data_IF_039948694082
#
_entry.id   IF_039948694082
#
_cell.length_a   1.000
_cell.length_b   1.000
_cell.length_c   1.000
_cell.angle_alpha   90.00
_cell.angle_beta   90.00
_cell.angle_gamma   90.00
#
_symmetry.space_group_name_H-M   'P 1'
#
loop_
_entity.id
_entity.type
_entity.pdbx_description
1 polymer ?
#
# COMPACT_ATOMS: atom_id res chain seq x y z
N UNK A 1 -8.22 -21.76 34.04
CA UNK A 1 -7.86 -22.63 32.61
C UNK A 1 -7.78 -21.66 31.80
N UNK A 2 -7.01 -20.93 31.15
CA UNK A 2 -7.00 -20.21 30.01
C UNK A 2 -7.25 -20.49 28.92
N UNK A 3 -8.17 -20.39 27.72
CA UNK A 3 -8.36 -20.68 26.51
C UNK A 3 -7.52 -20.09 25.73
N UNK A 4 -6.88 -20.99 25.31
CA UNK A 4 -5.58 -21.06 23.92
C UNK A 4 -7.12 -20.17 22.74
N UNK A 5 -7.19 -18.90 22.69
CA UNK A 5 -7.70 -18.93 21.30
C UNK A 5 -6.95 -19.36 20.20
N UNK A 6 -7.63 -20.12 19.50
CA UNK A 6 -6.52 -20.91 18.11
C UNK A 6 -6.73 -19.22 17.09
N UNK A 7 -5.89 -18.84 15.82
CA UNK A 7 -5.48 -17.87 15.20
C UNK A 7 -7.27 -18.17 14.56
N UNK A 8 -8.01 -16.60 15.20
CA UNK A 8 -9.38 -16.70 13.99
C UNK A 8 -8.28 -15.92 12.44
N UNK A 9 -8.72 -17.01 11.65
CA UNK A 9 -8.40 -16.28 10.12
C UNK A 9 -10.02 -15.52 10.55
N UNK A 10 -9.79 -14.23 9.82
CA UNK A 10 -10.63 -13.19 9.08
C UNK A 10 -11.52 -13.89 8.52
N UNK A 11 -12.62 -14.11 8.47
CA UNK A 11 -13.39 -14.36 7.15
C UNK A 11 -13.37 -13.11 5.94
N UNK A 12 -13.31 -14.00 4.85
CA UNK A 12 -13.01 -12.90 3.44
C UNK A 12 -14.54 -12.78 2.93
N UNK A 13 -14.82 -11.50 3.13
CA UNK A 13 -16.02 -11.09 2.28
C UNK A 13 -16.10 -10.76 0.91
N UNK A 14 -16.74 -10.20 0.18
CA UNK A 14 -16.99 -9.53 -1.42
C UNK A 14 -17.93 -8.34 -1.07
N UNK A 15 -17.36 -7.51 -1.99
CA UNK A 15 -18.29 -6.37 -1.80
C UNK A 15 -18.37 -6.30 -4.06
N UNK A 16 -19.55 -6.36 -4.36
CA UNK A 16 -19.54 -5.67 -5.78
C UNK A 16 -19.04 -4.48 -6.23
N UNK A 17 -18.46 -3.83 -6.82
CA UNK A 17 -18.34 -2.35 -6.99
C UNK A 17 -17.72 -2.25 -8.42
N UNK A 18 -18.03 -1.34 -9.50
CA UNK A 18 -17.79 -0.93 -10.56
C UNK A 18 -17.68 -2.04 -11.03
N UNK A 19 -18.53 -2.81 -11.03
CA UNK A 19 -18.28 -4.12 -11.93
C UNK A 19 -17.58 -5.33 -12.02
N UNK A 20 -16.81 -5.40 -10.65
CA UNK A 20 -16.12 -6.31 -9.80
C UNK A 20 -16.51 -6.68 -8.61
N UNK A 21 -16.19 -8.10 -7.89
CA UNK A 21 -16.21 -8.66 -7.03
C UNK A 21 -14.79 -8.38 -6.50
N UNK A 22 -14.62 -7.38 -5.03
CA UNK A 22 -13.85 -7.20 -4.83
C UNK A 22 -13.67 -7.58 -3.11
N UNK A 23 -12.40 -8.51 -3.00
CA UNK A 23 -12.27 -9.21 -1.73
C UNK A 23 -11.95 -8.30 -0.53
N UNK A 24 -12.32 -8.23 0.74
CA UNK A 24 -11.90 -8.15 1.64
C UNK A 24 -12.04 -8.64 3.20
N UNK A 25 -11.21 -8.07 4.11
CA UNK A 25 -11.19 -8.99 5.62
C UNK A 25 -11.88 -7.38 6.25
N UNK A 26 -12.90 -7.75 7.09
CA UNK A 26 -13.66 -6.56 7.82
C UNK A 26 -13.20 -7.66 9.35
N UNK A 27 -12.70 -6.51 10.07
CA UNK A 27 -13.29 -7.20 11.76
C UNK A 27 -12.73 -6.17 12.65
N UNK A 28 -13.33 -6.24 13.79
CA UNK A 28 -13.63 -5.27 15.26
C UNK A 28 -14.71 -3.97 14.99
N UNK A 29 -14.75 -3.01 15.75
CA UNK A 29 -15.60 -2.39 15.50
C UNK A 29 -14.52 -0.47 16.37
N UNK A 30 -16.17 0.41 16.09
CA UNK A 30 -15.07 1.45 16.23
C UNK A 30 -15.15 2.67 14.92
N UNK A 31 -14.02 3.30 15.16
CA UNK A 31 -13.61 3.88 14.12
C UNK A 31 -13.43 3.58 12.53
N UNK A 32 -13.31 3.54 11.12
CA UNK A 32 -13.11 2.74 10.29
C UNK A 32 -11.65 3.25 9.79
N UNK A 33 -10.92 1.97 9.56
CA UNK A 33 -9.31 1.93 9.37
C UNK A 33 -9.25 0.94 8.13
N UNK A 34 -8.48 1.29 7.37
CA UNK A 34 -8.48 1.11 5.94
C UNK A 34 -7.66 0.58 5.76
N UNK A 35 -7.38 -0.58 5.17
CA UNK A 35 -5.72 -0.58 4.66
C UNK A 35 -5.33 -1.23 3.40
N UNK A 36 -4.63 -0.50 2.74
CA UNK A 36 -4.49 -0.17 1.32
C UNK A 36 -3.01 -1.10 0.68
N UNK A 37 -3.04 -2.07 0.22
CA UNK A 37 -1.59 -3.04 0.43
C UNK A 37 -0.70 -2.25 -1.23
N UNK A 38 0.45 -2.58 -1.05
CA UNK A 38 1.56 -2.66 -2.10
C UNK A 38 1.06 -3.60 -3.12
N UNK A 39 2.37 -3.18 -4.56
CA UNK A 39 2.13 -4.07 -5.27
C UNK A 39 2.68 -5.35 -5.30
N UNK A 40 2.40 -6.74 -5.94
CA UNK A 40 2.39 -7.55 -5.74
C UNK A 40 1.92 -8.11 -4.08
N UNK A 41 1.13 -7.84 -3.78
CA UNK A 41 0.46 -8.51 -2.39
C UNK A 41 -1.17 -8.09 -2.36
N UNK A 42 -1.74 -8.59 -1.18
CA UNK A 42 -3.11 -8.47 -0.67
C UNK A 42 -3.17 -8.30 0.28
N UNK A 43 -4.92 -8.51 0.97
CA UNK A 43 -5.33 -7.91 2.22
C UNK A 43 -4.33 -8.92 3.30
N UNK A 44 -3.74 -9.98 2.50
CA UNK A 44 -3.09 -11.07 3.57
C UNK A 44 -2.15 -10.76 4.71
N UNK A 45 -1.39 -9.33 3.79
CA UNK A 45 -0.24 -8.73 4.25
C UNK A 45 -0.54 -8.04 5.33
N UNK A 46 -1.54 -7.67 5.96
CA UNK A 46 -2.18 -6.32 6.88
C UNK A 46 -2.40 -8.05 7.87
N UNK A 47 -1.96 -9.26 8.54
CA UNK A 47 -2.92 -9.61 8.87
C UNK A 47 -2.31 -9.55 10.48
N UNK A 48 -1.10 -9.40 10.55
CA UNK A 48 -0.31 -8.57 12.17
C UNK A 48 -1.47 -7.12 12.26
N UNK A 49 -1.36 -6.38 11.17
CA UNK A 49 -2.35 -5.04 11.79
C UNK A 49 -3.52 -5.25 12.27
N UNK A 50 -4.24 -6.02 10.98
CA UNK A 50 -5.62 -6.38 11.58
C UNK A 50 -6.27 -7.16 12.92
N UNK A 51 -4.89 -8.23 13.78
CA UNK A 51 -5.48 -8.70 14.81
C UNK A 51 -4.77 -7.50 15.76
N UNK A 52 -4.01 -6.56 15.48
CA UNK A 52 -3.69 -5.47 16.76
C UNK A 52 -4.35 -4.55 16.68
N UNK A 53 -5.29 -4.03 15.45
CA UNK A 53 -6.08 -2.76 15.28
C UNK A 53 -7.74 -2.98 15.25
N UNK A 54 -8.09 -4.45 15.35
CA UNK A 54 -9.21 -4.53 15.28
C UNK A 54 -9.93 -4.56 16.92
N UNK A 55 -9.10 -4.46 18.15
CA UNK A 55 -9.53 -4.42 19.17
C UNK A 55 -9.71 -3.47 19.59
N UNK A 56 -9.79 -2.16 18.81
CA UNK A 56 -10.67 -0.76 18.83
C UNK A 56 -11.02 -0.18 17.84
N UNK A 57 -10.97 -0.57 16.70
CA UNK A 57 -11.51 -0.31 15.11
C UNK A 57 -11.77 -1.03 14.57
N UNK A 58 -13.04 -0.31 13.44
CA UNK A 58 -13.58 -1.49 12.56
C UNK A 58 -12.47 -1.40 11.66
N UNK A 59 -11.55 -2.93 11.07
CA UNK A 59 -10.48 -2.93 10.65
C UNK A 59 -11.30 -3.45 8.76
N UNK A 60 -11.00 -2.91 8.09
CA UNK A 60 -10.86 -3.22 6.30
C UNK A 60 -9.63 -3.30 5.95
N UNK A 61 -9.52 -4.43 5.00
CA UNK A 61 -8.67 -4.65 4.31
C UNK A 61 -8.82 -5.07 2.81
N UNK A 62 -9.21 -4.87 2.12
CA UNK A 62 -9.00 -4.94 0.68
C UNK A 62 -8.27 -5.71 -0.28
N UNK A 63 -8.43 -6.74 -1.19
CA UNK A 63 -7.20 -6.98 -2.24
C UNK A 63 -8.28 -6.01 -3.09
N UNK A 64 -7.16 -5.15 -4.02
CA UNK A 64 -7.44 -4.37 -5.43
C UNK A 64 -7.67 -5.02 -6.10
N UNK A 65 -8.46 -4.83 -7.20
CA UNK A 65 -8.74 -5.79 -8.45
C UNK A 65 -7.82 -5.73 -8.77
N UNK A 66 -7.36 -7.52 -9.41
CA UNK A 66 -6.56 -8.22 -10.09
C UNK A 66 -5.49 -8.76 -8.67
N UNK A 67 -5.57 -8.41 -7.99
CA UNK A 67 -4.41 -8.90 -6.83
C UNK A 67 -5.42 -9.76 -5.92
N UNK A 68 -4.61 -11.06 -5.20
CA UNK A 68 -5.23 -12.32 -4.34
C UNK A 68 -5.07 -13.11 -5.42
N UNK A 69 -6.06 -13.95 -5.10
CA UNK A 69 -5.93 -15.80 -5.79
C UNK A 69 -7.08 -15.81 -6.66
N UNK A 70 -8.01 -15.15 -6.18
CA UNK A 70 -9.23 -15.03 -7.64
C UNK A 70 -9.05 -14.97 -8.73
N UNK A 71 -9.46 -15.89 -9.78
CA UNK A 71 -9.02 -15.96 -11.31
C UNK A 71 -10.16 -14.79 -11.59
N UNK A 72 -9.41 -13.85 -12.65
CA UNK A 72 -9.80 -12.71 -13.60
C UNK A 72 -10.59 -13.03 -14.72
N UNK A 73 -11.47 -12.27 -14.82
CA UNK A 73 -12.86 -12.32 -15.61
C UNK A 73 -11.91 -12.18 -17.29
N UNK A 74 -11.09 -11.07 -17.01
CA UNK A 74 -9.98 -10.54 -18.08
C UNK A 74 -8.99 -10.84 -18.15
N UNK A 75 -8.05 -10.39 -19.15
CA UNK A 75 -6.77 -10.32 -18.88
C UNK A 75 -6.12 -8.74 -18.29
N UNK A 76 -6.56 -8.38 -17.38
CA UNK A 76 -6.06 -7.16 -16.56
C UNK A 76 -6.20 -5.73 -17.44
N UNK A 77 -7.21 -5.79 -18.44
CA UNK A 77 -7.58 -5.06 -18.92
C UNK A 77 -8.01 -3.28 -18.78
N UNK A 78 -8.84 -3.73 -17.65
CA UNK A 78 -8.99 -2.43 -16.45
C UNK A 78 -7.49 -2.53 -15.19
N UNK A 79 -6.45 -3.06 -15.71
CA UNK A 79 -5.79 -2.44 -14.83
C UNK A 79 -5.25 -1.29 -14.99
N UNK A 80 -5.83 -0.15 -14.16
CA UNK A 80 -4.67 1.37 -13.99
C UNK A 80 -4.97 1.37 -12.25
N UNK A 81 -4.17 2.92 -11.91
CA UNK A 81 -4.39 3.21 -10.47
C UNK A 81 -5.43 3.94 -10.39
N UNK A 82 -6.33 4.46 -11.60
CA UNK A 82 -7.39 5.34 -11.43
C UNK A 82 -8.40 4.09 -10.93
N UNK A 83 -8.56 3.59 -11.62
CA UNK A 83 -9.17 1.74 -11.83
C UNK A 83 -9.77 1.55 -9.83
N UNK A 84 -8.27 1.64 -9.46
CA UNK A 84 -8.33 0.96 -8.56
C UNK A 84 -8.34 2.05 -7.15
N UNK A 85 -8.12 3.59 -7.45
CA UNK A 85 -8.85 4.40 -6.67
C UNK A 85 -10.05 4.76 -6.33
N UNK A 86 -10.83 4.54 -7.81
CA UNK A 86 -12.30 4.39 -7.78
C UNK A 86 -12.84 3.24 -7.16
N UNK A 87 -12.18 2.43 -7.74
CA UNK A 87 -12.85 0.97 -6.84
C UNK A 87 -12.54 0.88 -4.98
N UNK A 88 -11.47 1.76 -4.77
CA UNK A 88 -11.59 1.85 -3.19
C UNK A 88 -12.46 3.05 -2.68
N UNK A 89 -12.93 4.31 -3.26
CA UNK A 89 -13.90 4.89 -3.19
C UNK A 89 -15.10 4.49 -3.19
N UNK A 90 -15.52 3.49 -4.16
CA UNK A 90 -16.54 2.87 -4.35
C UNK A 90 -17.05 1.61 -3.30
N UNK A 91 -15.81 1.08 -2.62
CA UNK A 91 -15.75 0.06 -1.89
C UNK A 91 -16.18 0.74 -0.61
N UNK A 92 -15.56 2.08 -0.21
CA UNK A 92 -16.02 2.55 1.31
C UNK A 92 -17.03 3.41 1.56
N UNK A 93 -17.57 3.87 0.24
CA UNK A 93 -18.88 4.36 0.11
C UNK A 93 -19.91 3.02 0.85
N UNK A 94 -19.46 2.25 -0.50
CA UNK A 94 -20.44 0.60 -0.24
C UNK A 94 -20.82 0.56 1.06
N UNK A 95 -19.91 0.36 2.02
CA UNK A 95 -19.36 -0.29 3.45
C UNK A 95 -20.18 0.55 4.22
N UNK A 96 -20.53 1.54 4.39
CA UNK A 96 -21.09 2.75 4.85
C UNK A 96 -19.82 3.23 5.93
N UNK A 97 -18.75 3.37 5.33
CA UNK A 97 -17.35 3.63 6.40
C UNK A 97 -16.98 5.05 6.07
N UNK A 98 -16.97 5.88 4.61
CA UNK A 98 -16.77 7.41 4.65
C UNK A 98 -17.08 7.93 5.75
N UNK A 99 -16.41 8.94 6.30
CA UNK A 99 -14.77 8.76 6.26
C UNK A 99 -14.24 8.13 6.82
N UNK A 100 -13.08 7.23 6.11
CA UNK A 100 -12.30 6.64 6.52
C UNK A 100 -10.99 7.13 7.26
N UNK A 101 -10.28 6.27 8.06
CA UNK A 101 -8.83 6.53 8.26
C UNK A 101 -8.07 5.81 7.39
N UNK A 102 -6.99 6.29 6.87
CA UNK A 102 -6.68 5.14 5.60
C UNK A 102 -5.13 5.02 5.31
N UNK A 103 -5.07 3.93 5.58
CA UNK A 103 -3.10 3.39 5.41
C UNK A 103 -2.92 2.67 4.48
N UNK A 104 -1.79 3.13 3.95
CA UNK A 104 -1.40 2.95 2.29
C UNK A 104 0.20 2.56 2.50
N UNK A 105 0.28 1.37 2.01
CA UNK A 105 1.95 1.22 1.89
C UNK A 105 2.41 0.93 0.44
N UNK A 106 3.14 1.70 -0.18
CA UNK A 106 3.92 1.61 -1.26
C UNK A 106 3.09 2.12 -2.55
N UNK A 107 2.57 1.30 -3.33
CA UNK A 107 1.12 1.16 -4.51
C UNK A 107 0.47 1.84 -3.61
N UNK A 108 -0.57 0.92 -2.42
CA UNK A 108 -1.32 1.49 -1.48
C UNK A 108 -1.51 2.87 -0.87
N UNK A 109 0.27 3.20 -0.83
CA UNK A 109 0.29 4.93 -0.37
C UNK A 109 -0.38 5.81 -1.04
N UNK A 110 0.16 5.28 -2.53
CA UNK A 110 0.11 6.60 -3.98
C UNK A 110 -1.14 6.42 -3.99
N UNK A 111 -2.23 4.85 -4.12
CA UNK A 111 -3.43 5.54 -4.14
C UNK A 111 -4.19 5.90 -3.06
N UNK A 112 -3.97 5.78 -1.96
CA UNK A 112 -4.16 6.65 -0.75
C UNK A 112 -3.97 8.27 -0.88
N UNK A 113 -3.10 8.67 -1.54
CA UNK A 113 -2.63 10.13 -1.68
C UNK A 113 -3.96 10.34 -2.83
N UNK A 114 -4.03 9.91 -3.70
CA UNK A 114 -5.03 9.97 -4.78
C UNK A 114 -6.44 10.01 -4.30
N UNK A 115 -6.49 8.79 -3.61
CA UNK A 115 -8.08 9.60 -3.03
C UNK A 115 -8.73 10.30 -2.30
N UNK A 116 -7.49 10.66 -1.28
CA UNK A 116 -7.67 12.07 -0.47
C UNK A 116 -7.43 13.44 -1.67
N UNK A 117 -7.19 13.08 -2.89
CA UNK A 117 -7.15 14.29 -3.65
C UNK A 117 -8.73 14.05 -4.84
N UNK A 118 -9.26 12.61 -4.96
CA UNK A 118 -9.97 12.92 -5.85
C UNK A 118 -11.23 12.78 -5.12
N UNK A 119 -11.26 12.00 -4.45
CA UNK A 119 -12.55 11.72 -3.13
C UNK A 119 -12.35 12.20 -1.87
N UNK A 120 -12.44 13.24 -1.53
CA UNK A 120 -12.09 13.55 0.19
C UNK A 120 -12.72 13.28 0.82
N UNK A 121 -14.45 13.09 0.44
CA UNK A 121 -15.61 12.38 1.26
C UNK A 121 -14.93 11.21 1.41
N UNK A 122 -14.37 10.26 1.48
CA UNK A 122 -14.16 9.19 1.61
C UNK A 122 -12.89 9.08 2.68
N UNK A 123 -11.74 10.09 2.79
CA UNK A 123 -11.14 10.01 3.68
C UNK A 123 -11.05 10.81 5.26
N UNK A 124 -10.85 10.49 6.31
CA UNK A 124 -10.71 11.04 7.53
C UNK A 124 -9.88 11.69 7.80
N UNK A 125 -8.91 10.78 7.74
CA UNK A 125 -7.22 10.78 7.67
C UNK A 125 -6.32 9.75 6.65
N UNK A 126 -5.24 9.98 6.62
CA UNK A 126 -4.20 9.46 5.71
C UNK A 126 -2.52 9.22 6.93
N UNK A 127 -2.47 7.57 6.62
CA UNK A 127 -0.95 7.41 7.02
C UNK A 127 -0.43 6.47 5.96
N UNK A 128 0.25 7.51 5.16
CA UNK A 128 1.01 6.88 3.69
C UNK A 128 2.22 6.57 4.27
N UNK A 129 2.78 5.36 3.79
CA UNK A 129 4.18 4.31 3.71
C UNK A 129 4.54 4.39 2.69
N UNK A 130 5.94 5.25 2.09
CA UNK A 130 7.13 5.48 0.92
C UNK A 130 5.87 5.09 -0.17
N UNK A 131 5.12 5.90 -0.28
CA UNK A 131 4.55 5.95 -1.65
C UNK A 131 5.24 5.90 -3.23
N UNK A 132 4.50 4.76 -3.87
CA UNK A 132 5.44 4.53 -5.21
C UNK A 132 5.11 5.17 -6.31
N UNK A 133 5.14 7.09 -6.30
CA UNK A 133 4.69 7.74 -6.96
C UNK A 133 5.65 8.82 -7.06
N UNK A 134 6.08 9.49 -7.58
CA UNK A 134 6.99 10.51 -7.81
C UNK A 134 6.96 11.12 -9.13
N UNK A 135 5.35 11.72 -9.49
CA UNK A 135 4.92 12.37 -10.63
C UNK A 135 5.13 14.41 -9.89
N UNK A 136 4.85 14.18 -9.04
CA UNK A 136 5.03 15.78 -7.63
C UNK A 136 6.79 15.95 -7.77
N UNK A 137 7.75 14.91 -7.67
CA UNK A 137 9.45 14.91 -7.86
C UNK A 137 9.28 16.45 -9.35
N UNK A 138 10.21 17.70 -8.81
CA UNK A 138 10.81 18.33 -10.08
C UNK A 138 11.55 18.51 -10.08
N UNK A 139 12.63 18.75 -9.06
CA UNK A 139 13.72 19.48 -9.04
C UNK A 139 14.84 17.95 -9.91
N UNK A 140 15.59 18.22 -10.57
CA UNK A 140 16.26 17.37 -11.98
C UNK A 140 16.98 16.39 -11.36
N UNK A 141 17.84 16.52 -10.66
CA UNK A 141 18.59 15.77 -9.99
C UNK A 141 17.73 14.92 -9.45
N UNK A 142 16.77 14.96 -7.93
CA UNK A 142 15.92 13.84 -7.48
C UNK A 142 15.34 12.98 -8.66
N UNK A 143 14.63 14.40 -9.61
CA UNK A 143 14.25 13.14 -10.48
C UNK A 143 14.87 12.27 -11.75
N UNK A 144 16.10 12.10 -11.76
CA UNK A 144 17.38 11.71 -12.31
C UNK A 144 17.17 10.31 -11.05
N UNK A 145 17.43 10.62 -10.38
CA UNK A 145 17.40 9.72 -8.69
C UNK A 145 16.43 8.31 -8.89
N UNK A 146 15.37 9.01 -9.18
CA UNK A 146 14.07 8.72 -8.52
C UNK A 146 14.03 7.22 -10.07
N UNK A 147 14.68 8.06 -11.16
CA UNK A 147 14.53 7.33 -12.39
C UNK A 147 14.94 6.03 -12.87
N UNK A 148 16.66 6.53 -12.33
CA UNK A 148 17.38 5.24 -12.34
C UNK A 148 17.35 4.64 -11.41
N UNK A 149 16.60 4.59 -10.11
CA UNK A 149 16.29 3.61 -9.22
C UNK A 149 15.38 2.37 -9.07
N UNK A 150 14.14 3.42 -10.16
CA UNK A 150 13.16 2.57 -10.92
C UNK A 150 13.32 1.93 -12.12
N UNK A 151 14.05 2.43 -12.93
CA UNK A 151 14.80 1.73 -13.88
C UNK A 151 15.12 0.05 -13.47
N UNK A 152 16.13 0.78 -12.51
CA UNK A 152 16.87 -0.84 -12.64
C UNK A 152 16.05 -2.03 -11.97
N UNK A 153 14.98 -1.54 -10.72
CA UNK A 153 13.98 -3.02 -10.21
C UNK A 153 13.14 -2.98 -11.52
N UNK A 154 12.99 -2.59 -12.10
CA UNK A 154 12.01 -2.65 -13.58
C UNK A 154 12.53 -3.61 -14.53
N UNK A 155 13.85 -2.95 -14.75
CA UNK A 155 14.39 -3.80 -15.89
C UNK A 155 15.09 -5.48 -15.39
N UNK A 156 15.42 -5.60 -13.94
CA UNK A 156 15.78 -6.76 -13.13
C UNK A 156 14.42 -7.73 -13.25
N UNK A 157 13.13 -6.98 -12.81
CA UNK A 157 12.02 -7.68 -12.81
C UNK A 157 11.97 -8.48 -14.30
N UNK A 158 11.46 -7.45 -15.62
CA UNK A 158 11.51 -7.79 -16.73
C UNK A 158 12.40 -8.96 -17.17
N UNK A 159 13.65 -8.44 -17.00
CA UNK A 159 14.88 -9.81 -17.40
C UNK A 159 14.10 -10.93 -17.18
N UNK A 160 13.66 -11.52 -15.43
CA UNK A 160 13.64 -12.81 -15.12
C UNK A 160 12.08 -12.95 -15.81
N UNK A 161 11.38 -12.38 -15.92
CA UNK A 161 9.94 -12.74 -16.08
C UNK A 161 9.73 -13.18 -17.50
N UNK A 162 11.12 -12.32 -18.71
CA UNK A 162 11.00 -13.03 -20.14
C UNK A 162 11.60 -13.94 -20.43
N UNK A 163 12.40 -14.70 -19.33
CA UNK A 163 12.77 -16.40 -19.03
C UNK A 163 12.09 -17.05 -18.34
N UNK A 164 10.57 -16.40 -18.05
CA UNK A 164 9.58 -17.70 -17.53
C UNK A 164 9.78 -17.74 -16.30
N UNK A 165 10.57 -17.17 -15.24
CA UNK A 165 11.10 -16.57 -14.18
C UNK A 165 9.97 -16.27 -13.15
N UNK A 166 8.50 -15.97 -12.93
CA UNK A 166 8.06 -15.69 -12.02
C UNK A 166 8.20 -15.09 -10.75
N UNK A 167 8.70 -16.44 -10.00
CA UNK A 167 9.17 -16.07 -8.70
C UNK A 167 10.51 -15.10 -8.77
N UNK A 168 11.43 -15.64 -9.02
CA UNK A 168 12.89 -14.99 -9.71
C UNK A 168 12.08 -13.51 -9.81
N UNK A 169 11.13 -13.12 -10.51
CA UNK A 169 10.62 -11.74 -10.75
C UNK A 169 10.10 -10.67 -10.00
N UNK A 170 9.38 -11.83 -8.77
CA UNK A 170 8.68 -11.02 -7.54
C UNK A 170 9.87 -11.09 -6.50
N UNK A 171 11.30 -12.22 -6.30
CA UNK A 171 11.86 -12.10 -5.45
C UNK A 171 12.58 -10.62 -5.55
N UNK A 172 13.37 -10.35 -7.19
CA UNK A 172 13.86 -9.46 -7.17
C UNK A 172 13.19 -7.84 -7.11
N UNK A 173 11.75 -7.73 -7.02
CA UNK A 173 11.01 -6.44 -6.86
C UNK A 173 11.42 -6.20 -5.38
N UNK A 174 10.74 -7.28 -4.66
CA UNK A 174 11.16 -7.30 -2.94
C UNK A 174 12.22 -6.42 -2.59
N UNK A 175 13.33 -7.46 -2.89
CA UNK A 175 14.62 -7.68 -2.77
C UNK A 175 14.92 -5.97 -2.92
N UNK A 176 15.05 -5.43 -4.40
CA UNK A 176 15.25 -4.22 -4.55
C UNK A 176 14.45 -2.97 -4.05
N UNK A 177 13.33 -3.21 -3.70
CA UNK A 177 12.77 -2.87 -3.28
C UNK A 177 12.95 -2.16 -1.64
N UNK A 178 13.54 -3.13 -0.93
CA UNK A 178 14.23 -2.98 0.04
C UNK A 178 15.98 -2.80 0.20
N UNK A 179 16.33 -2.61 -0.91
CA UNK A 179 17.40 -2.02 -1.18
C UNK A 179 18.74 -3.31 -0.42
N UNK A 180 18.33 -4.52 -0.32
CA UNK A 180 19.06 -5.37 -0.28
C UNK A 180 18.49 -7.45 -0.61
N UNK A 181 19.67 -8.12 -1.06
CA UNK A 181 19.56 -9.64 -1.83
C UNK A 181 19.22 -10.13 -0.48
N UNK A 182 18.45 -11.59 -1.04
CA UNK A 182 18.11 -12.46 -0.24
C UNK A 182 17.20 -12.31 0.92
N UNK A 183 16.21 -11.12 0.95
CA UNK A 183 15.51 -10.77 1.77
C UNK A 183 14.18 -11.53 1.55
N UNK A 184 13.78 -11.50 0.28
CA UNK A 184 12.64 -12.34 0.11
C UNK A 184 12.76 -13.95 0.00
N UNK A 185 14.02 -14.14 0.13
CA UNK A 185 13.98 -16.17 0.60
C UNK A 185 13.83 -16.21 2.07
N UNK A 186 14.45 -15.09 2.96
CA UNK A 186 14.27 -15.03 4.19
C UNK A 186 12.95 -15.22 4.71
N UNK A 187 11.77 -14.63 3.83
CA UNK A 187 11.01 -14.84 4.14
C UNK A 187 9.95 -16.07 4.16
N UNK A 188 9.47 -16.13 5.97
CA UNK A 188 8.33 -17.31 5.98
C UNK A 188 7.69 -17.79 4.17
N UNK A 189 7.01 -19.30 4.31
CA UNK A 189 6.54 -19.31 2.91
C UNK A 189 4.88 -18.98 3.03
N UNK A 190 4.49 -18.97 4.06
CA UNK A 190 3.08 -18.21 4.33
C UNK A 190 3.21 -16.77 3.63
N UNK A 191 4.17 -15.94 4.61
CA UNK A 191 4.49 -14.20 3.98
C UNK A 191 5.09 -14.75 2.38
N UNK A 192 5.93 -15.48 1.73
CA UNK A 192 6.15 -15.39 0.74
C UNK A 192 5.43 -15.91 -0.55
N UNK A 193 4.43 -16.60 0.06
CA UNK A 193 3.45 -17.27 -1.20
C UNK A 193 2.28 -15.89 -0.84
N UNK A 194 2.28 -15.30 -0.55
CA UNK A 194 1.44 -14.18 -0.82
C UNK A 194 1.97 -13.13 -1.75
N UNK A 195 3.28 -12.79 -2.28
CA UNK A 195 3.85 -12.23 -2.93
C UNK A 195 3.97 -12.86 -4.27
N UNK A 196 4.13 -14.74 -4.06
CA UNK A 196 3.94 -14.95 -5.63
C UNK A 196 2.68 -15.31 -6.06
N UNK A 197 1.46 -15.51 -5.32
CA UNK A 197 0.35 -15.48 -6.00
C UNK A 197 -0.37 -14.61 -6.38
N UNK A 198 0.14 -13.13 -6.49
CA UNK A 198 0.65 -12.22 -6.78
C UNK A 198 1.13 -11.72 -7.95
N UNK A 199 2.00 -12.42 -8.49
CA UNK A 199 3.09 -12.68 -9.16
C UNK A 199 2.93 -12.39 -10.93
N UNK A 200 1.33 -12.88 -11.00
CA UNK A 200 0.52 -12.53 -12.63
C UNK A 200 0.57 -10.72 -12.83
N UNK A 201 0.63 -9.82 -11.63
CA UNK A 201 -0.07 -8.81 -11.98
C UNK A 201 1.75 -8.04 -12.39
N UNK A 202 2.75 -8.48 -12.15
CA UNK A 202 4.39 -7.68 -12.56
C UNK A 202 4.35 -7.20 -14.02
N UNK A 203 3.55 -8.14 -15.16
CA UNK A 203 3.53 -7.60 -16.35
C UNK A 203 2.92 -6.63 -16.41
N UNK A 204 1.48 -6.36 -15.53
CA UNK A 204 0.29 -5.20 -15.35
C UNK A 204 1.04 -4.19 -15.02
N UNK A 205 1.84 -4.36 -14.16
CA UNK A 205 2.51 -3.26 -13.51
C UNK A 205 3.24 -2.48 -14.32
N UNK A 206 4.07 -3.24 -14.62
CA UNK A 206 5.14 -2.20 -15.38
C UNK A 206 4.58 -2.10 -16.71
N UNK A 207 3.22 -2.21 -17.16
CA UNK A 207 3.01 -2.57 -18.91
C UNK A 207 1.70 -0.89 -18.96
N UNK A 208 1.68 -0.67 -17.43
CA UNK A 208 0.43 0.11 -17.13
C UNK A 208 0.22 1.50 -18.41
N UNK A 209 -0.68 1.44 -18.92
CA UNK A 209 -0.66 2.58 -20.04
C UNK A 209 -0.38 3.79 -19.53
N UNK A 210 -1.27 4.02 -18.26
CA UNK A 210 -1.63 5.54 -17.47
C UNK A 210 -0.72 5.51 -15.89
N UNK A 211 0.30 5.88 -16.06
CA UNK A 211 0.67 6.03 -14.52
C UNK A 211 -0.03 6.89 -13.66
N UNK A 212 -0.08 6.65 -12.46
CA UNK A 212 -0.90 7.61 -11.77
C UNK A 212 -0.41 8.93 -11.67
N UNK A 213 -0.99 9.56 -11.95
CA UNK A 213 -0.25 11.55 -11.70
C UNK A 213 -1.33 12.04 -11.16
N UNK A 214 -0.15 12.40 -9.89
CA UNK A 214 -0.78 13.44 -8.72
C UNK A 214 0.16 14.55 -8.63
N UNK A 215 -0.27 16.00 -9.20
CA UNK A 215 1.29 16.77 -9.23
C UNK A 215 1.21 17.51 -7.70
N UNK A 216 1.80 18.93 -7.58
CA UNK A 216 2.58 19.02 -6.07
C UNK A 216 0.95 20.11 -6.14
N UNK A 217 0.06 20.60 -6.37
CA UNK A 217 -0.85 21.51 -6.35
C UNK A 217 -2.44 20.12 -5.94
N UNK A 218 -2.15 19.27 -6.29
CA UNK A 218 -2.79 18.34 -5.99
C UNK A 218 -2.73 18.17 -4.88
N UNK A 219 -2.00 17.49 -4.30
CA UNK A 219 -0.94 17.46 -2.65
C UNK A 219 -1.58 18.54 -1.80
N UNK A 220 -1.31 19.43 -2.05
CA UNK A 220 -1.70 21.08 -1.31
C UNK A 220 -3.00 21.21 -1.11
N UNK A 221 -3.60 20.08 -1.84
CA UNK A 221 -5.17 20.68 -1.67
C UNK A 221 -6.03 19.40 -0.79
N UNK A 222 -5.06 18.70 0.06
CA UNK A 222 -5.02 18.02 0.84
C UNK A 222 -5.72 18.35 2.33
N UNK A 223 -6.80 17.83 2.86
CA UNK A 223 -6.97 19.28 4.08
C UNK A 223 -6.96 18.08 5.14
N UNK A 224 -6.73 16.90 5.03
CA UNK A 224 -7.31 15.89 6.26
C UNK A 224 -5.45 15.85 7.13
N UNK A 225 -5.59 15.33 8.19
CA UNK A 225 -4.29 15.15 8.92
C UNK A 225 -3.94 14.42 7.82
N UNK A 226 -2.68 14.15 7.70
CA UNK A 226 -1.31 13.27 7.10
C UNK A 226 -0.41 12.65 7.85
N UNK A 227 0.13 11.53 7.48
CA UNK A 227 1.16 11.41 8.19
C UNK A 227 2.20 10.51 7.03
N UNK A 228 2.76 11.59 6.35
CA UNK A 228 4.00 10.91 5.29
C UNK A 228 5.02 10.20 6.26
N UNK A 229 5.14 8.99 5.96
CA UNK A 229 6.07 8.02 6.87
C UNK A 229 7.09 7.09 5.73
N UNK A 230 7.93 6.91 6.29
CA UNK A 230 9.13 6.20 5.78
C UNK A 230 10.20 5.39 6.31
N UNK A 231 10.69 4.49 6.35
CA UNK A 231 11.92 3.58 6.55
C UNK A 231 13.16 4.61 6.95
N UNK A 232 14.22 4.11 8.16
CA UNK A 232 15.25 4.70 8.17
C UNK A 232 16.09 4.62 7.02
N UNK A 233 16.32 3.01 6.87
CA UNK A 233 16.98 2.40 5.70
C UNK A 233 16.23 2.05 4.62
N UNK A 234 15.60 2.99 4.23
CA UNK A 234 14.85 2.76 2.90
C UNK A 234 15.39 3.81 1.87
N UNK A 235 15.15 3.03 0.51
CA UNK A 235 15.82 3.44 -1.16
C UNK A 235 15.59 5.20 -1.28
N UNK A 236 16.40 5.66 -1.95
CA UNK A 236 16.03 7.28 -2.36
C UNK A 236 14.86 7.40 -3.73
N UNK A 237 14.23 6.32 -3.74
CA UNK A 237 12.93 6.69 -4.96
C UNK A 237 11.74 7.04 -3.89
N UNK A 238 11.63 5.75 -2.79
CA UNK A 238 10.92 6.50 -1.51
C UNK A 238 11.38 7.64 -0.48
N UNK A 239 12.08 7.29 -0.34
CA UNK A 239 12.64 8.56 0.85
C UNK A 239 12.33 10.03 0.17
N UNK A 240 12.62 9.88 -1.50
CA UNK A 240 12.21 11.94 -1.82
C UNK A 240 10.90 11.71 -2.37
N UNK A 241 10.47 10.30 -3.12
CA UNK A 241 8.89 10.59 -2.70
C UNK A 241 7.70 11.52 -1.85
N UNK A 242 8.42 10.40 -0.48
CA UNK A 242 7.60 10.92 0.87
C UNK A 242 7.89 12.22 1.34
N UNK A 243 9.50 12.57 1.10
CA UNK A 243 9.94 13.85 1.82
C UNK A 243 9.01 14.77 1.12
N UNK A 244 9.26 14.72 -0.55
CA UNK A 244 8.67 15.91 -1.23
C UNK A 244 6.82 15.88 -1.37
N UNK A 245 6.41 14.64 -1.32
CA UNK A 245 5.04 14.64 -0.94
C UNK A 245 4.82 15.19 0.51
N UNK A 246 5.15 15.33 1.32
CA UNK A 246 5.31 15.60 2.59
C UNK A 246 5.13 17.26 2.60
N UNK A 247 6.96 18.05 2.29
CA UNK A 247 6.86 19.51 1.67
C UNK A 247 5.63 20.11 1.22
N UNK A 248 4.71 18.99 0.44
CA UNK A 248 3.76 19.84 -0.69
C UNK A 248 1.99 19.57 0.47
N UNK A 249 1.83 18.99 1.14
CA UNK A 249 0.80 18.69 1.57
C UNK A 249 0.92 19.43 3.08
N UNK A 250 0.38 20.83 3.51
CA UNK A 250 0.25 21.66 4.64
C UNK A 250 0.02 21.09 5.71
N UNK A 251 -1.08 20.08 6.23
CA UNK A 251 -1.30 19.49 7.22
C UNK A 251 -0.88 18.02 7.06
N UNK A 252 0.42 17.69 6.94
CA UNK A 252 1.13 16.79 7.27
C UNK A 252 2.68 16.83 8.04
N UNK A 253 2.98 15.45 8.67
CA UNK A 253 3.69 15.30 9.26
C UNK A 253 4.52 14.07 8.97
N UNK A 254 6.22 14.19 8.87
CA UNK A 254 7.22 14.00 8.63
C UNK A 254 7.39 12.34 9.53
N UNK A 255 6.63 11.11 9.63
CA UNK A 255 7.14 9.93 10.48
C UNK A 255 8.47 8.99 9.53
N UNK A 256 9.84 9.23 10.42
CA UNK A 256 11.07 8.12 10.04
C UNK A 256 10.91 7.03 11.18
N UNK A 257 10.31 5.84 10.51
CA UNK A 257 10.66 4.91 11.38
C UNK A 257 12.30 4.12 11.11
N UNK A 258 12.70 3.96 12.41
CA UNK A 258 14.46 3.52 12.99
C UNK A 258 14.29 2.04 12.43
N UNK A 259 15.91 1.90 11.35
CA UNK A 259 15.87 0.53 11.15
C UNK A 259 14.54 -0.43 10.54
N UNK A 260 14.10 0.34 9.80
CA UNK A 260 13.01 0.15 8.87
C UNK A 260 13.20 0.14 7.14
N UNK A 261 12.77 -0.88 6.59
CA UNK A 261 12.87 -0.86 5.04
C UNK A 261 11.68 -0.98 4.64
N UNK A 262 11.55 -0.69 3.19
CA UNK A 262 10.27 -0.59 2.44
C UNK A 262 9.08 -1.67 2.94
N UNK A 263 9.37 -3.07 3.12
CA UNK A 263 8.35 -3.92 3.39
C UNK A 263 8.34 -3.58 5.25
N UNK A 264 8.50 -2.87 6.18
CA UNK A 264 8.28 -2.63 7.43
C UNK A 264 6.80 -3.18 7.69
N UNK A 265 5.42 -2.59 7.28
CA UNK A 265 4.73 -3.54 7.29
C UNK A 265 4.49 -5.29 7.53
N UNK A 266 5.78 -6.18 6.99
CA UNK A 266 6.08 -7.68 7.02
C UNK A 266 7.08 -7.64 7.22
N UNK A 267 8.10 -6.91 7.55
CA UNK A 267 9.67 -7.22 7.80
C UNK A 267 9.95 -6.85 9.89
N UNK A 268 9.12 -5.82 9.81
CA UNK A 268 9.33 -5.05 10.73
C UNK A 268 7.96 -4.71 11.70
N UNK A 269 7.09 -5.59 11.50
CA UNK A 269 5.72 -4.78 11.69
C UNK A 269 4.98 -4.00 13.07
N UNK A 270 6.14 -4.65 14.30
CA UNK A 270 5.79 -4.03 15.19
C UNK A 270 6.25 -2.16 15.00
N UNK A 271 6.99 -2.19 14.48
CA UNK A 271 7.84 -0.70 14.74
C UNK A 271 6.54 0.15 13.34
N UNK A 272 6.27 -0.36 12.31
CA UNK A 272 5.09 0.03 11.43
C UNK A 272 3.94 -0.02 12.66
N UNK A 273 3.64 -0.41 13.14
CA UNK A 273 2.33 -0.51 14.10
C UNK A 273 2.31 0.38 15.08
N UNK A 274 3.47 0.91 15.81
CA UNK A 274 3.88 1.75 16.83
C UNK A 274 4.10 3.24 16.13
N UNK A 275 4.40 3.62 14.59
CA UNK A 275 4.07 4.98 13.83
C UNK A 275 2.83 5.03 13.73
N UNK A 276 1.86 4.20 13.14
CA UNK A 276 0.52 4.02 13.18
C UNK A 276 -0.39 4.60 14.34
N UNK A 277 -0.33 3.83 15.18
CA UNK A 277 -0.65 4.31 16.84
C UNK A 277 -0.12 5.85 16.76
N UNK A 278 0.65 6.23 16.95
CA UNK A 278 1.13 7.50 17.62
C UNK A 278 0.26 8.23 16.51
N UNK A 279 0.02 7.67 15.16
CA UNK A 279 -0.83 9.13 14.36
C UNK A 279 -2.19 8.71 14.98
N UNK A 280 -3.00 7.96 14.98
CA UNK A 280 -4.19 7.53 15.53
C UNK A 280 -4.03 8.07 16.93
N UNK A 281 -3.47 8.34 17.75
CA UNK A 281 -3.55 8.75 18.73
C UNK A 281 -3.49 10.48 18.87
N UNK A 282 -3.01 10.69 18.49
CA UNK A 282 -2.84 12.08 18.11
C UNK A 282 -4.18 13.02 17.04
N UNK A 283 -4.70 11.84 16.29
CA UNK A 283 -6.23 12.44 16.00
C UNK A 283 -7.08 12.28 16.90
N UNK A 284 -7.78 11.90 18.35
CA UNK A 284 -7.97 11.43 19.06
C UNK A 284 -7.96 12.64 19.75
N UNK A 285 -7.19 13.72 20.00
CA UNK A 285 -6.62 14.43 20.81
C UNK A 285 -7.05 16.01 20.42
N UNK A 286 -6.89 16.02 19.11
CA UNK A 286 -7.63 16.96 18.53
C UNK A 286 -8.79 17.26 17.77
#
# INVERSE_FOLDING_TARGET
MSRTEGPMTAAVNLAHVNGVDIEYVEQGEGLPLVFVHGYISDHRVWDDQIRLFSRHHKVIAPSQRYFGTRQWRDRGERFSPSTHVDDLAALIRKLGVAPAHIVGWSYGAALALALAVRHPDCVGSLFAYEPGVTTFVEDPEEVRIVTEDRHDMVGAALALKSRGDSAGAVGAVFDHANGSTGLFEALSDTARSIFLDNARTVPLMFGAAEPLSINRADLAHIKVPVVMARGGLTRPLYRIATDVAHGCIPASRLAVIPDAMHASPVLTPTRFNQALLDHLSALAVA
#
